data_IF_206664766329
#
_entry.id   IF_206664766329
#
_cell.length_a   1.000
_cell.length_b   1.000
_cell.length_c   1.000
_cell.angle_alpha   90.00
_cell.angle_beta   90.00
_cell.angle_gamma   90.00
#
_symmetry.space_group_name_H-M   'P 1'
#
loop_
_entity.id
_entity.type
_entity.pdbx_description
1 polymer ?
#
# COMPACT_ATOMS: atom_id res chain seq x y z
N UNK A 1 25.79 12.00 -12.05
CA UNK A 1 25.08 13.87 -11.36
C UNK A 1 24.82 14.05 -12.94
N UNK A 2 23.72 14.35 -13.39
CA UNK A 2 23.60 15.26 -14.73
C UNK A 2 23.98 16.89 -14.16
N UNK A 3 24.50 17.73 -15.23
CA UNK A 3 24.62 18.82 -14.76
C UNK A 3 24.48 19.97 -15.84
N UNK A 4 23.42 21.21 -15.34
CA UNK A 4 23.26 22.18 -17.12
C UNK A 4 23.27 23.25 -16.29
N UNK A 5 23.66 24.00 -17.47
CA UNK A 5 24.10 25.30 -17.06
C UNK A 5 22.56 26.29 -17.91
N UNK A 6 22.30 27.52 -16.72
CA UNK A 6 20.88 28.01 -17.31
C UNK A 6 21.19 29.08 -18.56
N UNK A 7 22.16 29.35 -18.79
CA UNK A 7 22.40 30.03 -19.81
C UNK A 7 22.28 29.72 -21.39
N UNK A 8 22.21 28.38 -21.14
CA UNK A 8 22.36 27.34 -22.53
C UNK A 8 21.13 26.52 -22.23
N UNK A 9 20.22 26.85 -21.81
CA UNK A 9 18.53 26.07 -21.67
C UNK A 9 18.21 27.00 -22.39
N UNK A 10 16.70 26.40 -23.56
CA UNK A 10 15.74 26.98 -23.62
C UNK A 10 14.56 26.86 -22.33
N UNK A 11 13.37 27.54 -22.54
CA UNK A 11 12.38 27.80 -21.90
C UNK A 11 11.71 26.37 -21.11
N UNK A 12 11.51 25.73 -22.64
CA UNK A 12 11.07 24.43 -22.25
C UNK A 12 11.73 23.51 -22.05
N UNK A 13 12.59 23.60 -22.28
CA UNK A 13 14.12 22.33 -20.96
C UNK A 13 13.88 23.62 -19.46
N UNK A 14 13.84 23.59 -18.95
CA UNK A 14 14.00 24.50 -17.77
C UNK A 14 12.55 24.34 -16.89
N UNK A 15 11.58 24.39 -18.20
CA UNK A 15 10.28 23.49 -17.23
C UNK A 15 10.16 22.12 -17.08
N UNK A 16 10.81 21.08 -18.34
CA UNK A 16 11.17 20.13 -17.63
C UNK A 16 11.80 19.69 -16.98
N UNK A 17 12.88 20.45 -16.31
CA UNK A 17 14.36 20.18 -15.14
C UNK A 17 13.21 20.62 -14.01
N UNK A 18 12.38 21.30 -13.92
CA UNK A 18 11.30 21.49 -12.59
C UNK A 18 10.48 20.38 -12.49
N UNK A 19 10.15 19.34 -13.64
CA UNK A 19 8.88 18.14 -13.17
C UNK A 19 10.10 17.02 -12.71
N UNK A 20 9.14 16.66 -11.42
CA UNK A 20 9.75 15.65 -10.89
C UNK A 20 9.52 14.27 -12.05
N UNK A 21 10.13 13.49 -11.52
CA UNK A 21 9.89 11.94 -12.30
C UNK A 21 8.42 11.30 -11.63
N UNK A 22 7.92 11.75 -12.54
CA UNK A 22 6.60 10.71 -12.62
C UNK A 22 6.32 9.23 -12.82
N UNK A 23 5.80 8.52 -11.77
CA UNK A 23 5.13 6.86 -12.04
C UNK A 23 4.00 6.77 -13.04
N UNK A 24 4.13 5.99 -14.08
CA UNK A 24 2.96 6.13 -14.96
C UNK A 24 1.86 5.33 -14.14
N UNK A 25 0.81 5.69 -13.40
CA UNK A 25 -0.04 5.50 -12.25
C UNK A 25 -0.98 4.64 -13.58
N UNK A 26 -1.03 4.82 -14.60
CA UNK A 26 -2.46 3.62 -15.04
C UNK A 26 -2.06 2.78 -15.02
N UNK A 27 -0.91 1.91 -15.64
CA UNK A 27 -0.71 0.67 -15.73
C UNK A 27 -0.82 -0.08 -14.34
N UNK A 28 -0.21 0.75 -12.90
CA UNK A 28 -0.02 0.00 -11.85
C UNK A 28 -1.43 -0.14 -11.15
N UNK A 29 -2.13 0.52 -11.41
CA UNK A 29 -3.51 1.12 -10.58
C UNK A 29 -4.37 0.25 -11.31
N UNK A 30 -4.44 0.06 -12.89
CA UNK A 30 -5.59 -0.81 -13.42
C UNK A 30 -5.17 -2.25 -13.00
N UNK A 31 -4.01 -2.66 -13.10
CA UNK A 31 -3.51 -3.94 -13.22
C UNK A 31 -3.03 -4.32 -11.67
N UNK A 32 -3.03 -3.67 -10.69
CA UNK A 32 -2.46 -4.00 -9.51
C UNK A 32 -3.47 -3.86 -8.62
N UNK A 33 -4.23 -2.50 -8.02
CA UNK A 33 -4.45 -2.05 -7.28
C UNK A 33 -6.27 -2.08 -7.66
N UNK A 34 -6.80 -1.96 -8.59
CA UNK A 34 -7.87 -2.43 -9.10
C UNK A 34 -9.01 -3.73 -8.41
N UNK A 35 -8.19 -4.17 -8.87
CA UNK A 35 -8.37 -5.98 -8.38
C UNK A 35 -8.42 -6.26 -6.38
N UNK A 36 -7.17 -5.29 -6.08
CA UNK A 36 -7.05 -5.45 -4.58
C UNK A 36 -8.66 -4.88 -3.71
N UNK A 37 -9.07 -3.61 -4.54
CA UNK A 37 -9.89 -2.85 -4.40
C UNK A 37 -11.45 -3.64 -4.35
N UNK A 38 -11.25 -3.98 -5.49
CA UNK A 38 -12.89 -4.74 -5.63
C UNK A 38 -12.92 -6.41 -4.96
N UNK A 39 -11.50 -6.74 -4.49
CA UNK A 39 -11.62 -7.79 -3.44
C UNK A 39 -11.92 -7.27 -1.82
N UNK A 40 -11.57 -6.44 -1.62
CA UNK A 40 -11.57 -5.56 -0.53
C UNK A 40 -13.13 -5.65 -0.06
N UNK A 41 -13.57 -4.89 -1.85
CA UNK A 41 -15.24 -4.22 -1.49
C UNK A 41 -15.71 -5.67 -1.73
N UNK A 42 -16.01 -6.80 -1.65
CA UNK A 42 -16.06 -8.15 -1.62
C UNK A 42 -16.41 -8.90 -0.35
N UNK A 43 -15.18 -8.90 -0.23
CA UNK A 43 -14.44 -9.91 1.00
C UNK A 43 -14.50 -9.19 2.44
N UNK A 44 -14.31 -8.05 2.42
CA UNK A 44 -13.98 -6.80 3.42
C UNK A 44 -12.62 -7.17 4.05
N UNK A 45 -12.57 -7.30 5.41
CA UNK A 45 -11.54 -7.75 5.95
C UNK A 45 -10.42 -9.04 5.55
N UNK A 46 -11.55 -9.84 5.60
CA UNK A 46 -10.89 -11.36 5.24
C UNK A 46 -9.81 -11.06 3.90
N UNK A 47 -10.10 -10.04 3.14
CA UNK A 47 -9.16 -9.84 1.80
C UNK A 47 -8.13 -9.02 1.87
N UNK A 48 -8.12 -8.16 3.12
CA UNK A 48 -7.33 -7.31 3.67
C UNK A 48 -6.20 -7.65 4.13
N UNK A 49 -6.46 -9.12 5.00
CA UNK A 49 -5.32 -10.11 5.90
C UNK A 49 -4.82 -10.58 4.72
N UNK A 50 -5.47 -11.12 4.03
CA UNK A 50 -4.84 -12.23 2.87
C UNK A 50 -3.90 -11.30 1.90
N UNK A 51 -4.37 -10.44 1.74
CA UNK A 51 -3.50 -9.75 0.48
C UNK A 51 -2.34 -8.71 1.22
N UNK A 52 -2.73 -8.33 2.09
CA UNK A 52 -1.43 -7.80 3.25
C UNK A 52 -0.44 -8.59 3.65
N UNK A 53 -0.98 -9.61 4.48
CA UNK A 53 -0.07 -10.70 4.86
C UNK A 53 0.40 -11.62 3.65
N UNK A 54 -0.24 -12.08 2.45
CA UNK A 54 1.25 -12.39 1.26
C UNK A 54 1.58 -11.53 0.62
N UNK A 55 1.49 -10.32 0.56
CA UNK A 55 2.27 -9.53 -0.35
C UNK A 55 3.01 -8.71 0.27
N UNK A 56 2.86 -8.17 1.29
CA UNK A 56 3.30 -6.66 2.04
C UNK A 56 3.96 -7.20 3.44
N UNK A 57 4.00 -8.18 3.72
CA UNK A 57 4.78 -8.62 5.45
C UNK A 57 6.36 -8.90 5.01
N UNK A 58 6.96 -8.45 4.99
CA UNK A 58 8.20 -8.84 5.01
C UNK A 58 8.66 -8.81 6.93
N UNK A 59 8.48 -9.77 7.53
CA UNK A 59 9.70 -9.59 8.79
C UNK A 59 9.24 -8.99 10.07
N UNK A 60 8.31 -8.32 10.29
CA UNK A 60 8.28 -7.77 11.51
C UNK A 60 6.92 -7.59 12.32
N UNK A 61 6.30 -8.63 11.90
CA UNK A 61 4.60 -8.61 12.96
C UNK A 61 4.27 -7.88 13.88
N UNK A 62 4.31 -6.49 13.19
CA UNK A 62 3.79 -5.56 13.81
C UNK A 62 2.04 -5.55 13.68
N UNK A 63 1.52 -6.12 13.04
CA UNK A 63 0.11 -6.56 12.69
C UNK A 63 -0.38 -7.61 13.00
N UNK A 64 0.40 -8.48 13.46
CA UNK A 64 -0.57 -9.80 14.07
C UNK A 64 -1.07 -9.46 15.16
N UNK A 65 -0.59 -8.41 16.59
CA UNK A 65 -0.95 -8.61 17.60
C UNK A 65 -2.57 -7.79 17.94
N UNK A 66 -2.71 -7.20 16.61
CA UNK A 66 -4.41 -6.59 16.59
C UNK A 66 -5.45 -7.54 16.82
N UNK A 67 -5.03 -8.61 15.39
CA UNK A 67 -6.05 -9.42 14.71
C UNK A 67 -6.26 -10.19 15.91
N UNK A 68 -4.71 -10.99 16.91
CA UNK A 68 -5.26 -11.43 18.04
C UNK A 68 -5.59 -11.61 19.33
N UNK A 69 -5.49 -9.72 19.60
CA UNK A 69 -6.52 -9.38 20.44
C UNK A 69 -7.53 -9.58 20.20
N UNK A 70 -8.56 -9.44 18.90
CA UNK A 70 -9.82 -9.20 18.83
C UNK A 70 -10.14 -10.90 18.48
N UNK A 71 -9.50 -11.69 18.39
CA UNK A 71 -9.66 -13.27 18.24
C UNK A 71 -9.59 -13.65 19.59
N UNK A 72 -8.70 -12.86 20.62
CA UNK A 72 -8.53 -13.46 22.10
C UNK A 72 -9.70 -12.72 23.09
N UNK A 73 -10.80 -12.16 22.86
CA UNK A 73 -11.58 -11.15 23.42
C UNK A 73 -12.66 -12.46 23.37
N UNK A 74 -12.92 -12.80 22.34
CA UNK A 74 -14.35 -13.94 21.92
C UNK A 74 -13.96 -15.25 23.14
N UNK A 75 -13.04 -15.48 23.12
CA UNK A 75 -12.03 -16.95 24.18
C UNK A 75 -12.25 -16.37 25.50
N UNK A 76 -11.59 -15.42 26.10
CA UNK A 76 -11.89 -14.52 27.78
C UNK A 76 -13.92 -14.60 27.68
N UNK A 77 -14.50 -14.06 26.80
CA UNK A 77 -15.58 -14.03 27.03
C UNK A 77 -16.61 -15.39 27.28
N UNK A 78 -15.86 -16.23 26.39
CA UNK A 78 -16.64 -18.02 26.48
C UNK A 78 -16.46 -17.90 27.87
N UNK A 79 -14.75 -18.16 28.42
CA UNK A 79 -14.09 -18.67 29.33
C UNK A 79 -14.83 -18.51 30.67
N UNK A 80 -15.17 -16.75 31.14
CA UNK A 80 -15.78 -16.64 31.87
C UNK A 80 -16.91 -16.62 32.29
N UNK A 81 -17.57 -17.36 31.68
CA UNK A 81 -19.53 -17.39 31.51
C UNK A 81 -19.37 -19.39 31.77
N UNK A 82 -19.10 -20.33 32.53
CA UNK A 82 -18.68 -21.24 32.70
C UNK A 82 -18.47 -21.37 34.30
#
# INVERSE_FOLDING_TARGET
MKSYRLAELIYAEVTGLKARPQIDFFFYFFGTVNPIVEDVRVRGDAAVKEEFFKQFQDSNGICTELVSFAGSSSRIFRENLM
#
